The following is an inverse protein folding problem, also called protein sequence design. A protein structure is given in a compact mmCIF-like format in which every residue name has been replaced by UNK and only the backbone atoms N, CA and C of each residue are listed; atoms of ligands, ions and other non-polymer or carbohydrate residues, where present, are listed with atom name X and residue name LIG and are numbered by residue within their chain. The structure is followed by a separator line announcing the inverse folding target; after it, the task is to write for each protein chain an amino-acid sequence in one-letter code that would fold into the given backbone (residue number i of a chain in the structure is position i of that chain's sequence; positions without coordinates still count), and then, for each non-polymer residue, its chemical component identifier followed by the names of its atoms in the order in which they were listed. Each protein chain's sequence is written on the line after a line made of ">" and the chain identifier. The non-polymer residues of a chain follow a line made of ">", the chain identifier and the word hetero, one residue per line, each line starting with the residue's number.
data_IF_160095287524
#
_entry.id   IF_160095287524
#
_cell.length_a   1.000
_cell.length_b   1.000
_cell.length_c   1.000
_cell.angle_alpha   90.00
_cell.angle_beta   90.00
_cell.angle_gamma   90.00
#
_symmetry.space_group_name_H-M   'P 1'
#
loop_
_entity.id
_entity.type
_entity.pdbx_description
1 polymer ?
#
# COMPACT_ATOMS: atom_id res chain seq x y z
N UNK A 1 -4.71 -18.41 13.30
CA UNK A 1 -5.47 -18.42 12.91
C UNK A 1 -6.61 -17.67 12.98
N UNK A 2 -7.67 -16.91 12.14
CA UNK A 2 -9.39 -16.50 12.41
C UNK A 2 -8.30 -15.14 13.20
N UNK A 3 -7.79 -14.32 12.55
CA UNK A 3 -7.12 -13.17 12.69
C UNK A 3 -8.58 -12.44 12.79
N UNK A 4 -8.72 -11.14 13.26
CA UNK A 4 -9.88 -10.15 13.51
C UNK A 4 -9.56 -8.96 12.54
N UNK A 5 -8.42 -8.79 12.04
CA UNK A 5 -7.93 -7.65 11.35
C UNK A 5 -6.25 -8.61 10.65
N UNK A 6 -6.00 -7.55 10.28
CA UNK A 6 -4.36 -7.82 9.59
C UNK A 6 -3.60 -8.88 10.01
N UNK A 7 -3.75 -10.01 9.16
CA UNK A 7 -2.67 -11.30 9.48
C UNK A 7 -1.96 -11.34 10.01
N UNK A 8 -0.84 -10.73 9.10
CA UNK A 8 0.62 -10.75 9.29
C UNK A 8 0.77 -9.21 10.05
N UNK A 9 1.42 -9.03 10.89
CA UNK A 9 1.65 -7.82 11.03
C UNK A 9 2.76 -7.48 11.70
N UNK A 10 4.02 -7.50 11.06
CA UNK A 10 5.00 -6.93 11.87
C UNK A 10 5.13 -5.64 11.99
N UNK A 11 5.38 -4.99 13.17
CA UNK A 11 5.62 -3.81 13.54
C UNK A 11 6.97 -3.53 13.73
N UNK A 12 7.97 -2.66 13.97
CA UNK A 12 9.26 -1.56 13.81
C UNK A 12 10.15 -2.87 14.07
N UNK A 13 10.21 -3.86 13.48
CA UNK A 13 11.27 -5.17 13.45
C UNK A 13 12.60 -4.78 12.31
N UNK A 14 13.21 -5.68 12.31
CA UNK A 14 14.33 -5.57 11.59
C UNK A 14 14.81 -6.39 11.15
N UNK A 15 15.65 -6.98 9.98
CA UNK A 15 16.21 -8.15 9.91
C UNK A 15 14.99 -9.28 9.56
N UNK A 16 13.86 -9.31 8.76
CA UNK A 16 12.15 -10.04 8.78
C UNK A 16 12.71 -11.00 7.54
N UNK A 17 12.17 -11.74 7.47
CA UNK A 17 12.26 -13.24 6.30
C UNK A 17 10.87 -13.53 6.90
N UNK A 18 10.13 -13.33 5.32
CA UNK A 18 9.07 -14.31 5.05
C UNK A 18 8.65 -14.76 4.19
N UNK A 19 9.02 -16.24 3.93
CA UNK A 19 9.39 -17.05 3.17
C UNK A 19 8.47 -18.59 3.06
N UNK A 20 7.74 -18.93 2.23
CA UNK A 20 7.15 -20.22 1.42
C UNK A 20 6.03 -19.83 2.85
N UNK A 21 5.16 -18.96 3.41
CA UNK A 21 3.83 -18.43 4.09
C UNK A 21 2.71 -18.47 3.39
N UNK A 22 1.55 -19.44 3.82
CA UNK A 22 0.33 -18.96 2.72
C UNK A 22 -0.44 -18.52 3.96
N UNK A 23 -1.06 -17.42 3.37
CA UNK A 23 -2.12 -16.77 4.13
C UNK A 23 -3.56 -16.63 3.14
N UNK A 24 -4.69 -17.24 3.88
CA UNK A 24 -5.74 -17.39 3.65
C UNK A 24 -7.12 -16.56 4.36
N UNK A 25 -7.33 -15.53 4.14
CA UNK A 25 -8.47 -14.90 4.60
C UNK A 25 -9.91 -14.73 3.89
N UNK A 26 -10.82 -14.88 4.27
CA UNK A 26 -11.91 -14.55 3.38
C UNK A 26 -12.11 -13.47 2.60
N UNK A 27 -12.45 -13.55 1.65
CA UNK A 27 -12.75 -12.28 0.46
C UNK A 27 -13.42 -11.26 1.12
N UNK A 28 -14.32 -11.22 1.72
CA UNK A 28 -15.26 -10.78 2.82
C UNK A 28 -15.08 -10.06 3.90
N UNK A 29 -13.51 -10.38 4.70
CA UNK A 29 -13.29 -10.08 5.84
C UNK A 29 -12.93 -8.22 5.32
N UNK A 30 -13.65 -7.44 6.36
CA UNK A 30 -13.08 -6.07 6.68
C UNK A 30 -11.83 -6.40 7.38
N UNK A 31 -10.70 -5.48 6.57
CA UNK A 31 -9.23 -5.06 7.12
C UNK A 31 -8.75 -6.89 7.44
N UNK A 32 -9.17 -7.39 6.02
CA UNK A 32 -8.96 -8.62 6.18
C UNK A 32 -7.69 -8.59 5.15
N UNK A 33 -6.73 -7.85 5.46
CA UNK A 33 -5.38 -8.03 4.68
C UNK A 33 -4.50 -9.05 5.51
N UNK A 34 -3.19 -9.60 4.21
CA UNK A 34 -2.97 -11.05 4.39
C UNK A 34 -1.43 -10.36 5.54
N UNK A 35 -0.39 -9.37 4.20
CA UNK A 35 0.21 -8.88 5.24
C UNK A 35 0.49 -7.11 5.58
N UNK A 36 1.01 -6.68 6.66
CA UNK A 36 1.16 -5.01 6.83
C UNK A 36 2.26 -4.81 7.52
N UNK A 37 3.65 -5.10 6.37
CA UNK A 37 5.06 -4.57 6.73
C UNK A 37 5.05 -2.80 7.23
N UNK A 38 5.04 -2.78 8.77
CA UNK A 38 4.76 -1.23 9.15
C UNK A 38 6.36 -1.07 10.06
N UNK A 39 6.66 -0.01 9.63
CA UNK A 39 7.94 1.09 9.89
C UNK A 39 8.87 -0.64 10.54
N UNK A 40 9.13 -1.39 9.21
CA UNK A 40 10.52 -2.48 9.31
C UNK A 40 11.35 -1.92 8.55
N UNK A 41 12.88 -2.54 8.80
CA UNK A 41 13.87 -2.40 8.26
C UNK A 41 14.78 -4.05 7.62
N UNK A 42 15.20 -3.69 6.58
CA UNK A 42 15.72 -5.30 6.12
C UNK A 42 15.00 -6.30 6.00
N UNK A 43 13.64 -5.94 5.43
CA UNK A 43 12.83 -7.20 4.91
C UNK A 43 12.92 -7.88 3.90
N UNK A 44 12.53 -9.47 3.30
CA UNK A 44 12.69 -10.15 2.32
C UNK A 44 11.34 -11.07 2.58
N UNK A 45 10.55 -10.70 1.69
CA UNK A 45 9.49 -11.11 1.32
C UNK A 45 8.92 -12.32 0.61
N UNK A 46 9.52 -13.09 0.09
CA UNK A 46 9.25 -14.22 -0.97
C UNK A 46 8.93 -15.19 -1.32
N UNK A 47 8.44 -15.77 -2.31
CA UNK A 47 7.87 -17.43 -2.27
C UNK A 47 6.32 -17.67 -1.51
N UNK A 48 5.84 -16.40 -1.46
CA UNK A 48 4.25 -16.47 -0.37
C UNK A 48 2.96 -16.66 -1.36
N UNK A 49 2.05 -17.39 -0.56
CA UNK A 49 1.14 -17.29 -1.56
C UNK A 49 0.05 -16.48 -0.17
N UNK A 50 -0.56 -15.03 -0.72
CA UNK A 50 -1.76 -14.65 -0.08
C UNK A 50 -2.91 -14.52 -1.18
N UNK A 51 -3.79 -14.72 -0.06
CA UNK A 51 -5.44 -14.53 -0.26
C UNK A 51 -6.22 -13.85 0.45
N UNK A 52 -6.16 -12.48 0.46
CA UNK A 52 -6.71 -11.32 1.37
C UNK A 52 -8.43 -11.24 1.20
N UNK A 53 -9.20 -10.52 2.16
CA UNK A 53 -10.14 -9.80 2.07
C UNK A 53 -10.00 -8.61 2.30
N UNK A 54 -8.86 -7.47 1.82
CA UNK A 54 -8.39 -6.56 2.19
C UNK A 54 -7.01 -6.40 0.78
N UNK A 55 -6.03 -6.11 1.26
CA UNK A 55 -5.12 -5.39 0.63
C UNK A 55 -3.97 -6.80 0.76
N UNK A 56 -3.20 -7.37 -0.21
CA UNK A 56 -2.63 -8.69 0.10
C UNK A 56 -0.95 -8.36 0.51
N UNK A 57 -0.39 -7.25 0.06
CA UNK A 57 1.40 -7.24 0.87
C UNK A 57 1.36 -5.44 0.76
N UNK A 58 1.17 -5.11 1.97
CA UNK A 58 0.74 -3.39 2.22
C UNK A 58 2.30 -3.01 3.33
N UNK A 59 2.87 -1.94 2.55
CA UNK A 59 3.76 -1.83 3.51
C UNK A 59 3.57 -0.15 4.01
N UNK A 60 3.38 0.17 5.11
CA UNK A 60 3.15 1.03 6.35
C UNK A 60 4.26 1.67 7.05
N UNK A 61 3.84 2.75 7.57
CA UNK A 61 4.71 3.42 8.48
C UNK A 61 4.12 4.06 9.80
N UNK A 62 3.26 3.99 10.05
CA UNK A 62 2.35 4.94 10.88
C UNK A 62 1.38 5.41 10.65
N UNK A 63 0.36 6.50 11.01
CA UNK A 63 -0.73 7.19 10.99
C UNK A 63 -0.58 8.56 11.28
N UNK A 64 -0.63 9.53 10.44
CA UNK A 64 -0.73 11.14 10.73
C UNK A 64 0.35 11.73 11.19
N UNK A 65 0.01 12.52 12.74
CA UNK A 65 1.02 12.87 13.63
C UNK A 65 1.91 11.75 14.37
N UNK A 66 1.21 10.70 14.69
CA UNK A 66 2.08 10.11 15.28
C UNK A 66 3.24 8.98 14.36
N UNK A 67 2.98 8.72 13.26
CA UNK A 67 3.69 8.31 12.39
C UNK A 67 4.99 9.18 12.19
N UNK A 68 4.44 10.76 12.12
CA UNK A 68 5.60 11.59 11.38
C UNK A 68 6.37 11.52 12.63
N UNK A 69 5.77 11.54 13.57
CA UNK A 69 6.59 11.97 15.39
C UNK A 69 7.59 10.59 15.60
N UNK A 70 7.07 9.45 15.43
CA UNK A 70 7.95 8.05 15.23
C UNK A 70 9.28 8.29 14.37
N UNK A 71 8.56 9.12 13.16
CA UNK A 71 9.47 9.11 11.69
C UNK A 71 10.22 7.86 11.82
N UNK A 72 9.94 6.63 11.93
CA UNK A 72 9.65 5.33 11.58
C UNK A 72 9.78 4.40 10.24
N UNK A 73 10.52 4.59 9.10
CA UNK A 73 10.62 4.50 8.06
C UNK A 73 10.39 2.79 7.59
N UNK A 74 9.25 2.31 6.74
CA UNK A 74 9.21 1.03 6.06
C UNK A 74 10.56 1.12 5.08
N UNK A 75 11.70 0.36 5.48
CA UNK A 75 12.74 0.05 4.34
C UNK A 75 13.58 -0.74 4.18
N UNK A 76 14.14 -0.58 2.90
CA UNK A 76 14.83 -2.00 2.77
C UNK A 76 14.31 -3.16 2.49
N UNK A 77 13.38 -3.21 1.62
CA UNK A 77 12.49 -4.39 1.57
C UNK A 77 12.57 -4.69 0.37
N UNK A 78 12.65 -6.02 0.00
CA UNK A 78 12.39 -6.67 -0.99
C UNK A 78 11.15 -7.56 -1.22
N UNK A 79 10.43 -8.13 -1.97
CA UNK A 79 9.23 -8.39 -2.17
C UNK A 79 9.05 -8.95 -3.95
N UNK A 80 9.48 -10.43 -3.88
CA UNK A 80 10.06 -11.44 -5.01
C UNK A 80 9.55 -12.46 -4.65
N UNK A 81 8.87 -13.16 -6.16
CA UNK A 81 8.24 -14.17 -6.55
C UNK A 81 6.86 -14.80 -5.51
N UNK A 82 6.18 -14.07 -5.34
CA UNK A 82 5.03 -14.11 -4.62
C UNK A 82 3.93 -14.10 -5.16
N UNK A 83 2.83 -15.19 -5.12
CA UNK A 83 1.45 -15.18 -5.53
C UNK A 83 0.43 -14.34 -5.02
N UNK A 84 -0.78 -13.68 -5.56
CA UNK A 84 -1.36 -12.77 -5.14
C UNK A 84 -2.78 -13.69 -5.21
N UNK A 85 -3.62 -14.15 -5.04
CA UNK A 85 -4.83 -14.81 -5.36
C UNK A 85 -5.81 -13.77 -5.21
N UNK A 86 -6.22 -13.04 -4.42
CA UNK A 86 -7.65 -12.24 -4.29
C UNK A 86 -6.91 -10.72 -3.31
N UNK A 87 -7.26 -9.38 -3.23
CA UNK A 87 -7.15 -8.75 -2.38
C UNK A 87 -7.57 -7.11 -2.83
N UNK A 88 -7.78 -6.00 -2.22
CA UNK A 88 -8.41 -5.20 -2.35
C UNK A 88 -6.75 -4.02 -3.09
N UNK A 89 -5.78 -4.82 -2.98
CA UNK A 89 -4.48 -4.47 -4.57
C UNK A 89 -3.52 -5.60 -3.55
N UNK A 90 -2.85 -5.91 -4.76
CA UNK A 90 -1.82 -7.23 -4.69
C UNK A 90 -0.37 -6.30 -4.58
N UNK A 91 0.11 -5.70 -4.61
CA UNK A 91 1.00 -4.67 -3.73
C UNK A 91 0.97 -2.97 -3.59
N UNK A 92 0.75 -3.09 -2.05
CA UNK A 92 0.33 -1.78 -1.79
C UNK A 92 1.03 -1.15 -1.23
N UNK A 93 0.95 0.67 -1.18
CA UNK A 93 1.32 1.48 -0.33
C UNK A 93 0.82 1.97 0.59
N UNK A 94 0.64 2.05 2.03
CA UNK A 94 -0.29 3.29 2.47
C UNK A 94 -1.33 2.53 2.64
N UNK A 95 -2.64 3.50 3.18
CA UNK A 95 -2.50 4.71 3.65
C UNK A 95 -1.52 4.94 4.82
N UNK A 96 -1.49 4.52 5.30
CA UNK A 96 -0.24 4.32 7.19
C UNK A 96 0.88 4.45 6.25
N UNK A 97 1.16 5.88 5.78
CA UNK A 97 2.76 5.95 5.20
C UNK A 97 3.64 6.93 5.96
N UNK A 98 3.22 7.78 7.36
CA UNK A 98 3.24 8.71 7.92
C UNK A 98 5.13 8.92 7.91
N UNK A 99 5.37 8.05 8.65
CA UNK A 99 7.11 7.83 8.76
C UNK A 99 7.69 7.63 7.58
N UNK A 100 7.55 7.75 6.68
CA UNK A 100 8.06 7.41 4.99
C UNK A 100 8.36 5.83 4.86
N UNK A 101 8.25 5.45 3.01
CA UNK A 101 8.56 4.55 2.57
C UNK A 101 9.63 4.65 1.67
N UNK A 102 11.30 3.61 1.85
CA UNK A 102 11.78 3.77 0.93
C UNK A 102 12.77 2.60 0.79
N UNK A 103 13.61 2.48 -0.45
CA UNK A 103 14.31 1.72 -0.96
C UNK A 103 13.59 0.37 -0.76
N UNK A 104 11.84 0.19 -2.28
CA UNK A 104 11.57 -1.00 -2.36
C UNK A 104 11.95 -1.73 -2.93
N UNK A 105 12.07 -2.80 -3.54
CA UNK A 105 12.32 -3.61 -4.59
C UNK A 105 10.74 -4.93 -4.64
N UNK A 106 10.50 -4.82 -5.72
CA UNK A 106 9.31 -5.50 -5.98
C UNK A 106 9.24 -5.93 -7.50
N UNK A 107 9.47 -7.53 -7.37
CA UNK A 107 9.77 -7.97 -8.79
C UNK A 107 9.34 -9.71 -9.19
N UNK A 108 9.12 -10.25 -10.02
CA UNK A 108 8.49 -11.42 -10.12
C UNK A 108 7.42 -11.81 -9.86
N UNK A 109 6.32 -10.93 -9.12
CA UNK A 109 5.05 -11.45 -8.33
C UNK A 109 4.08 -11.31 -9.63
N UNK A 110 3.12 -12.50 -8.78
CA UNK A 110 1.38 -12.68 -9.96
C UNK A 110 0.24 -12.19 -9.24
N UNK A 111 -0.28 -11.49 -10.24
CA UNK A 111 -1.56 -10.93 -8.66
C UNK A 111 -2.60 -11.55 -9.62
N UNK A 112 -3.27 -12.51 -8.91
CA UNK A 112 -4.79 -13.08 -9.65
C UNK A 112 -6.33 -12.44 -8.76
N UNK A 113 -7.28 -11.61 -10.04
CA UNK A 113 -8.21 -11.44 -9.30
C UNK A 113 -8.57 -10.45 -8.33
N UNK A 114 -6.98 -9.49 -8.11
CA UNK A 114 -7.04 -8.16 -6.94
C UNK A 114 -7.82 -7.33 -7.90
N UNK A 115 -8.79 -6.11 -6.89
CA UNK A 115 -9.33 -5.12 -7.27
C UNK A 115 -8.46 -4.34 -7.83
N UNK A 116 -7.54 -3.67 -7.58
CA UNK A 116 -6.19 -2.71 -8.27
C UNK A 116 -4.91 -4.22 -8.39
N UNK A 117 -3.80 -3.81 -9.01
CA UNK A 117 -2.77 -4.43 -9.03
C UNK A 117 -1.69 -3.72 -8.43
N UNK A 118 -1.39 -2.63 -8.27
CA UNK A 118 -0.49 -1.91 -7.72
C UNK A 118 -0.84 -0.15 -6.94
N UNK A 119 -0.79 -0.35 -5.73
CA UNK A 119 -1.68 0.58 -5.03
C UNK A 119 -0.76 1.38 -4.73
N UNK A 120 -1.01 2.83 -4.81
CA UNK A 120 -0.67 3.93 -3.66
C UNK A 120 -1.01 4.86 -3.12
N UNK A 121 -1.81 4.52 -1.77
CA UNK A 121 -2.96 5.27 -1.65
C UNK A 121 -2.15 6.39 -0.20
N UNK A 122 -2.68 7.49 -0.49
CA UNK A 122 -2.72 8.50 0.96
C UNK A 122 -3.36 9.81 0.64
N UNK A 123 -3.34 10.50 2.08
CA UNK A 123 -4.16 11.71 1.59
C UNK A 123 -3.56 12.86 2.36
N UNK A 124 -3.88 14.16 2.36
CA UNK A 124 -3.44 15.59 3.57
C UNK A 124 -3.42 14.80 4.95
N UNK A 125 -2.64 15.26 5.47
CA UNK A 125 -3.01 14.93 7.52
C UNK A 125 -1.77 13.97 7.74
N UNK A 126 -1.69 12.98 6.38
CA UNK A 126 -0.66 11.60 6.44
C UNK A 126 1.04 12.26 6.52
N UNK A 127 1.36 13.01 5.41
CA UNK A 127 2.89 13.31 5.32
C UNK A 127 3.10 12.14 4.74
N UNK A 128 4.88 12.21 5.25
CA UNK A 128 5.77 11.37 4.91
C UNK A 128 6.00 11.65 3.03
N UNK A 129 6.79 10.77 2.94
CA UNK A 129 8.01 10.49 1.47
C UNK A 129 7.95 8.86 1.41
N UNK A 130 7.15 8.84 -0.06
CA UNK A 130 7.48 7.35 -0.68
C UNK A 130 8.73 7.69 -1.61
N UNK A 131 9.66 6.92 -1.61
CA UNK A 131 10.76 6.77 -2.34
C UNK A 131 11.52 5.62 -2.59
N UNK A 132 11.97 6.09 -3.79
CA UNK A 132 13.10 4.72 -4.29
C UNK A 132 12.12 3.36 -4.32
N UNK A 133 11.35 3.54 -5.04
CA UNK A 133 10.32 2.10 -5.38
C UNK A 133 10.63 1.53 -6.80
N UNK A 134 11.05 0.21 -6.75
CA UNK A 134 11.03 -0.10 -7.97
C UNK A 134 10.28 -1.61 -8.23
N UNK A 135 9.74 -1.70 -9.31
CA UNK A 135 8.68 -2.42 -9.46
C UNK A 135 9.14 -3.12 -10.92
N UNK A 136 9.19 -4.25 -11.10
CA UNK A 136 9.27 -4.83 -12.74
C UNK A 136 8.64 -6.77 -12.53
N UNK A 137 8.35 -6.53 -13.82
CA UNK A 137 8.41 -8.05 -13.73
C UNK A 137 7.02 -8.69 -13.00
N UNK A 138 5.65 -7.92 -13.31
CA UNK A 138 4.73 -7.67 -12.29
C UNK A 138 3.50 -8.67 -13.63
N UNK A 139 2.93 -9.98 -13.14
CA UNK A 139 2.17 -10.36 -13.92
C UNK A 139 0.74 -10.60 -13.26
N UNK A 140 -0.38 -9.65 -14.09
CA UNK A 140 -1.54 -9.00 -13.45
C UNK A 140 -2.89 -10.08 -14.54
N UNK A 141 -3.23 -10.64 -13.99
CA UNK A 141 -4.05 -11.25 -14.65
C UNK A 141 -6.33 -11.16 -13.66
N UNK A 142 -6.98 -10.27 -14.69
CA UNK A 142 -8.09 -10.64 -13.99
C UNK A 142 -8.10 -9.60 -12.93
N UNK A 143 -7.49 -7.93 -13.42
CA UNK A 143 -7.60 -6.89 -12.62
C UNK A 143 -9.28 -6.29 -13.18
N UNK A 144 -9.89 -6.12 -12.32
CA UNK A 144 -11.62 -5.49 -12.32
C UNK A 144 -11.20 -3.84 -12.66
N UNK A 145 -10.14 -3.09 -11.92
CA UNK A 145 -10.12 -1.89 -11.62
C UNK A 145 -8.76 -1.60 -12.34
N UNK A 146 -8.21 -0.78 -11.57
CA UNK A 146 -6.53 -0.25 -12.53
C UNK A 146 -5.58 -1.19 -11.76
N UNK A 147 -4.85 -1.41 -13.41
CA UNK A 147 -3.71 -2.49 -12.67
C UNK A 147 -2.49 -1.56 -11.68
N UNK A 148 -2.35 -0.04 -11.72
CA UNK A 148 -2.05 1.10 -11.74
C UNK A 148 -2.92 1.79 -11.50
N UNK A 149 -2.83 2.59 -9.85
CA UNK A 149 -3.63 3.51 -9.33
C UNK A 149 -2.46 3.99 -8.25
N UNK A 150 -2.54 5.43 -8.66
CA UNK A 150 -1.93 6.65 -7.55
C UNK A 150 -3.71 7.33 -6.96
N UNK A 151 -3.48 7.19 -5.56
CA UNK A 151 -4.98 7.76 -5.07
C UNK A 151 -4.27 8.62 -3.70
N UNK A 152 -4.09 9.34 -4.05
CA UNK A 152 -3.38 11.10 -3.04
C UNK A 152 -4.74 11.51 -2.20
N UNK A 153 -6.10 11.11 -2.53
CA UNK A 153 -7.10 11.97 -1.69
C UNK A 153 -8.21 10.41 -1.04
N UNK A 154 -7.63 9.42 -0.72
CA UNK A 154 -7.99 7.93 -0.11
C UNK A 154 -9.03 8.56 1.18
N UNK A 155 -9.85 8.11 1.11
CA UNK A 155 -11.29 8.21 2.14
C UNK A 155 -11.89 9.32 1.79
N UNK A 156 -11.92 10.13 0.58
CA UNK A 156 -12.57 11.32 0.11
C UNK A 156 -13.78 10.70 -0.65
N UNK A 157 -14.27 11.42 -1.07
CA UNK A 157 -15.50 11.02 -2.41
C UNK A 157 -14.92 10.56 -3.67
N UNK A 158 -15.28 9.26 -4.11
CA UNK A 158 -14.84 9.28 -5.53
C UNK A 158 -14.84 10.41 -6.53
N UNK A 159 -14.83 10.71 -7.62
CA UNK A 159 -15.62 11.34 -8.53
C UNK A 159 -16.66 10.69 -9.27
N UNK A 160 -17.67 11.38 -9.32
CA UNK A 160 -19.38 10.72 -9.37
C UNK A 160 -19.45 10.78 -8.71
N UNK A 161 -19.38 10.67 -7.07
CA UNK A 161 -20.19 10.95 -5.64
C UNK A 161 -19.95 12.01 -5.26
N UNK A 162 -19.77 13.53 -5.76
CA UNK A 162 -19.60 14.44 -5.60
C UNK A 162 -20.87 15.50 -5.88
N UNK A 163 -21.57 15.94 -5.23
CA UNK A 163 -22.63 16.61 -5.39
C UNK A 163 -22.28 17.92 -6.82
N UNK A 164 -22.89 18.49 -6.97
CA UNK A 164 -22.41 19.77 -7.21
C UNK A 164 -22.34 21.28 -6.73
N UNK A 165 -22.45 20.89 -5.16
CA UNK A 165 -22.19 21.66 -4.46
C UNK A 165 -20.96 21.74 -3.80
N UNK A 166 -20.26 20.40 -3.74
CA UNK A 166 -18.98 19.73 -3.76
C UNK A 166 -18.05 20.43 -4.37
N UNK A 167 -18.41 20.22 -5.96
CA UNK A 167 -17.71 21.15 -7.22
C UNK A 167 -17.69 22.01 -6.98
N UNK A 168 -18.63 22.79 -6.74
CA UNK A 168 -18.24 24.37 -6.94
C UNK A 168 -17.84 24.65 -5.73
N UNK A 169 -17.92 24.14 -4.52
CA UNK A 169 -16.86 24.08 -3.37
C UNK A 169 -15.24 24.15 -3.76
N UNK A 170 -14.98 23.32 -4.08
CA UNK A 170 -13.74 22.81 -4.83
C UNK A 170 -13.06 23.93 -5.70
N UNK A 171 -13.93 24.04 -6.56
CA UNK A 171 -13.24 25.01 -8.25
C UNK A 171 -13.04 26.21 -7.08
N UNK A 172 -14.08 26.86 -6.34
CA UNK A 172 -13.58 27.74 -5.13
C UNK A 172 -12.14 27.93 -4.35
N UNK A 173 -11.82 27.06 -4.06
CA UNK A 173 -10.80 26.25 -2.86
C UNK A 173 -9.62 26.99 -3.27
N UNK A 174 -8.86 27.75 -2.76
CA UNK A 174 -7.16 28.22 -2.93
C UNK A 174 -6.57 26.55 -2.64
N UNK A 175 -5.65 26.30 -3.87
CA UNK A 175 -4.62 25.04 -3.82
C UNK A 175 -4.72 25.16 -2.20
N UNK A 176 -4.41 24.29 -1.52
CA UNK A 176 -3.84 24.31 -0.09
C UNK A 176 -2.35 24.25 -0.21
N UNK A 177 -1.87 24.91 0.63
CA UNK A 177 -0.10 24.94 1.09
C UNK A 177 0.36 23.51 0.92
N UNK A 178 1.56 23.43 0.46
CA UNK A 178 2.05 22.11 0.88
C UNK A 178 3.14 22.36 2.23
N UNK A 179 2.20 21.01 3.44
CA UNK A 179 3.17 21.25 4.52
C UNK A 179 3.66 20.14 4.84
N UNK A 180 3.73 19.51 6.40
CA UNK A 180 4.75 18.51 6.64
C UNK A 180 3.82 17.28 6.15
N UNK A 181 2.59 17.47 6.31
CA UNK A 181 1.53 17.13 7.04
C UNK A 181 0.69 16.10 5.07
N UNK A 182 1.40 16.84 3.87
CA UNK A 182 0.97 16.79 2.88
C UNK A 182 2.24 15.39 2.03
N UNK A 183 1.51 14.44 1.88
CA UNK A 183 2.25 13.04 1.37
C UNK A 183 3.07 13.69 0.08
N UNK A 184 4.42 13.00 -0.22
CA UNK A 184 4.77 12.89 -1.60
C UNK A 184 5.53 11.47 -1.73
N UNK A 185 4.95 11.01 -3.39
CA UNK A 185 5.27 10.31 -3.69
C UNK A 185 6.44 10.74 -5.04
N UNK A 186 7.37 10.15 -4.98
CA UNK A 186 8.55 10.35 -5.92
C UNK A 186 9.39 9.07 -6.25
N UNK A 187 10.26 9.12 -6.81
CA UNK A 187 11.35 7.95 -7.32
C UNK A 187 10.71 6.99 -7.62
N UNK A 188 10.03 6.64 -8.47
CA UNK A 188 9.01 5.59 -8.86
C UNK A 188 9.42 4.93 -9.88
N UNK A 189 9.96 3.65 -9.91
CA UNK A 189 10.52 2.92 -10.98
C UNK A 189 9.56 1.78 -11.81
N UNK A 190 8.42 2.01 -12.75
CA UNK A 190 7.79 0.58 -13.03
C UNK A 190 8.17 0.48 -14.46
N UNK A 191 8.28 -1.08 -14.76
CA UNK A 191 8.51 -1.99 -15.76
C UNK A 191 8.31 -3.14 -16.13
N UNK A 192 7.78 -3.81 -17.22
CA UNK A 192 6.42 -4.82 -17.83
C UNK A 192 6.28 -5.22 -16.30
N UNK A 193 5.02 -4.80 -16.79
CA UNK A 193 3.85 -5.20 -15.77
C UNK A 193 2.66 -5.78 -17.48
#
# INVERSE_FOLDING_TARGET
>A
KNSPSWCLHPLSCEHITINQVKVFNPWYSQNGDALDLESCKNALIINNIFDAGDDAICIKSGKDKDGRERGEPCQNVIVKNNTVLHGHGGFVVGSEMSGGVKNIYVADCTFLGTDVGLRFKSTRGRGGVVEGIYIHNIHMIDIPHEPLLFDLFYGGKAAGEETEEDLKSRMKASIPEVTVETPSFRDIHISNI
#
